data_IF_825613804859
#
_entry.id   IF_825613804859
#
_cell.length_a   1.000
_cell.length_b   1.000
_cell.length_c   1.000
_cell.angle_alpha   90.00
_cell.angle_beta   90.00
_cell.angle_gamma   90.00
#
_symmetry.space_group_name_H-M   'P 1'
#
loop_
_entity.id
_entity.type
_entity.pdbx_description
1 polymer ?
#
# COMPACT_ATOMS: atom_id res chain seq x y z
N UNK A 1 14.57 -24.05 -13.53
CA UNK A 1 13.53 -24.06 -12.93
C UNK A 1 12.85 -23.42 -12.36
N UNK A 2 12.26 -23.04 -11.90
CA UNK A 2 11.27 -22.44 -11.39
C UNK A 2 11.31 -23.26 -9.84
N UNK A 3 10.96 -22.48 -8.82
CA UNK A 3 10.87 -23.11 -7.44
C UNK A 3 9.40 -23.01 -6.99
N UNK A 4 8.79 -24.00 -6.97
CA UNK A 4 7.24 -24.11 -6.80
C UNK A 4 7.20 -23.46 -4.82
N UNK A 5 7.34 -22.22 -5.12
CA UNK A 5 7.13 -22.01 -3.78
C UNK A 5 5.44 -22.46 -3.38
N UNK A 6 5.28 -22.56 -1.97
CA UNK A 6 4.14 -22.86 -1.37
C UNK A 6 3.27 -21.64 -0.71
N UNK A 7 4.43 -20.51 -0.77
CA UNK A 7 4.13 -19.16 -0.27
C UNK A 7 4.14 -18.29 -1.07
N UNK A 8 3.08 -16.78 -0.77
CA UNK A 8 3.29 -15.84 -1.58
C UNK A 8 4.25 -14.85 -0.80
N UNK A 9 4.42 -13.94 -2.00
CA UNK A 9 5.18 -12.78 -1.86
C UNK A 9 4.50 -11.50 -0.25
N UNK A 10 3.46 -12.13 -0.43
CA UNK A 10 2.09 -11.10 0.71
C UNK A 10 2.63 -11.93 1.68
N UNK A 11 2.09 -13.34 2.14
CA UNK A 11 2.54 -14.15 2.91
C UNK A 11 3.78 -14.04 3.31
N UNK A 12 4.77 -13.71 2.92
CA UNK A 12 6.01 -13.61 3.40
C UNK A 12 5.96 -12.02 4.14
N UNK A 13 5.51 -10.97 3.32
CA UNK A 13 5.19 -9.69 4.48
C UNK A 13 4.68 -9.92 5.66
N UNK A 14 3.20 -10.99 5.76
CA UNK A 14 2.71 -10.85 6.62
C UNK A 14 3.01 -11.82 7.93
N UNK A 15 3.95 -12.95 7.56
CA UNK A 15 4.72 -13.72 8.66
C UNK A 15 6.44 -13.05 9.48
N UNK A 16 6.72 -12.28 7.90
CA UNK A 16 7.86 -11.55 8.71
C UNK A 16 7.40 -10.06 9.67
N UNK A 17 5.82 -10.02 9.19
CA UNK A 17 5.06 -8.47 10.04
C UNK A 17 5.69 -6.98 9.83
N UNK A 18 6.23 -6.95 8.13
CA UNK A 18 6.88 -5.84 7.17
C UNK A 18 5.76 -4.56 7.54
N UNK A 19 6.59 -3.44 8.18
CA UNK A 19 5.15 -2.31 8.57
C UNK A 19 6.24 -1.38 7.39
N UNK A 20 5.03 -0.63 6.72
CA UNK A 20 5.62 0.43 5.81
C UNK A 20 5.97 -0.14 4.42
N UNK A 21 5.74 -1.37 3.82
CA UNK A 21 6.08 -2.34 2.89
C UNK A 21 5.57 -1.93 1.66
N UNK A 22 6.72 -0.68 1.02
CA UNK A 22 5.81 0.06 -0.37
C UNK A 22 7.12 1.11 -0.31
N UNK A 23 7.65 1.35 -1.70
CA UNK A 23 8.54 2.30 -1.98
C UNK A 23 8.43 3.23 -0.86
N UNK A 24 9.93 4.03 -0.71
CA UNK A 24 9.60 4.85 0.22
C UNK A 24 9.25 4.76 1.82
N UNK A 25 9.06 3.84 2.17
CA UNK A 25 7.92 3.60 3.54
C UNK A 25 7.53 4.59 4.22
N UNK A 26 7.58 4.62 5.44
CA UNK A 26 6.93 4.95 6.37
C UNK A 26 7.25 7.16 5.92
N UNK A 27 8.87 7.50 5.53
CA UNK A 27 9.13 8.76 4.97
C UNK A 27 8.18 9.04 4.26
N UNK A 28 8.05 8.49 3.15
CA UNK A 28 7.53 9.02 1.75
C UNK A 28 5.78 9.62 2.39
N UNK A 29 5.51 8.36 2.80
CA UNK A 29 3.74 8.82 3.76
C UNK A 29 3.39 10.04 4.48
N UNK A 30 4.72 10.07 5.29
CA UNK A 30 4.23 11.69 6.11
C UNK A 30 4.83 12.70 5.59
N UNK A 31 5.90 12.88 4.22
CA UNK A 31 5.48 13.60 3.17
C UNK A 31 4.41 14.11 2.34
N UNK A 32 3.99 12.96 2.04
CA UNK A 32 2.38 12.82 1.44
C UNK A 32 1.74 13.26 2.11
N UNK A 33 0.99 13.06 3.20
CA UNK A 33 0.48 13.84 4.26
C UNK A 33 0.30 14.79 4.82
N UNK A 34 1.48 15.41 4.76
CA UNK A 34 2.00 16.55 5.31
C UNK A 34 1.03 17.68 4.43
N UNK A 35 1.17 17.65 2.78
CA UNK A 35 0.75 18.15 1.97
C UNK A 35 -0.72 18.09 1.67
N UNK A 36 -1.63 17.61 2.73
CA UNK A 36 -3.28 17.45 2.87
C UNK A 36 -3.97 18.37 3.85
N UNK A 37 -4.63 18.83 4.00
CA UNK A 37 -5.09 19.40 4.98
C UNK A 37 -5.94 18.49 6.32
N UNK A 38 -5.40 17.75 7.02
CA UNK A 38 -5.79 17.08 8.11
C UNK A 38 -5.76 17.81 8.90
N UNK A 39 -7.07 17.84 10.30
CA UNK A 39 -7.53 17.60 11.39
C UNK A 39 -8.35 16.94 12.19
N UNK A 40 -8.21 16.75 13.43
CA UNK A 40 -8.79 16.32 14.44
C UNK A 40 -10.87 15.83 13.36
N UNK A 41 -11.16 16.12 12.60
CA UNK A 41 -12.21 15.92 12.12
C UNK A 41 -12.66 15.13 10.93
N UNK A 42 -11.17 14.89 10.15
CA UNK A 42 -10.70 14.23 9.20
C UNK A 42 -10.95 12.58 9.16
N UNK A 43 -12.01 12.09 7.91
CA UNK A 43 -12.04 10.65 8.07
C UNK A 43 -11.03 10.42 7.15
N UNK A 44 -9.77 9.16 7.96
CA UNK A 44 -9.06 8.46 6.74
C UNK A 44 -9.11 7.16 6.92
N UNK A 45 -9.63 6.42 5.33
CA UNK A 45 -8.86 4.70 5.23
C UNK A 45 -7.48 4.50 5.09
N UNK A 46 -7.11 3.75 5.85
CA UNK A 46 -5.88 3.06 5.26
C UNK A 46 -6.51 1.83 4.85
N UNK A 47 -6.17 1.52 3.38
CA UNK A 47 -6.66 0.36 2.30
C UNK A 47 -5.55 -0.09 2.74
N UNK A 48 -5.45 -1.53 2.91
CA UNK A 48 -4.53 -2.18 2.92
C UNK A 48 -3.00 -1.99 3.74
N UNK A 49 -3.60 -1.71 5.05
CA UNK A 49 -3.19 -1.38 6.17
C UNK A 49 -1.94 -1.95 6.79
N UNK A 50 -1.66 -3.54 6.40
CA UNK A 50 -0.67 -4.27 6.87
C UNK A 50 -0.47 -4.62 8.46
N UNK A 51 0.59 -4.49 8.89
CA UNK A 51 0.73 -4.43 10.52
C UNK A 51 0.49 -2.88 11.14
N UNK A 52 -0.35 -1.84 10.28
CA UNK A 52 -0.78 -1.08 10.76
C UNK A 52 0.03 0.65 11.44
N UNK A 53 1.60 0.37 10.66
CA UNK A 53 2.63 1.36 11.14
C UNK A 53 1.76 2.49 10.53
N UNK A 54 1.45 2.79 9.06
CA UNK A 54 1.25 4.06 9.02
C UNK A 54 -0.26 4.51 9.29
N UNK A 55 -1.06 3.72 9.75
CA UNK A 55 -2.53 3.58 10.99
C UNK A 55 -1.74 4.48 12.11
N UNK A 56 -1.00 3.96 13.07
CA UNK A 56 -0.61 4.44 14.04
C UNK A 56 -0.39 5.83 13.74
N UNK A 57 0.78 6.02 12.95
CA UNK A 57 1.45 7.62 12.33
C UNK A 57 0.61 8.47 12.37
N UNK A 58 -0.66 8.12 11.76
CA UNK A 58 -1.87 8.90 11.49
C UNK A 58 -2.29 9.24 12.65
N UNK A 59 -2.84 8.47 13.51
CA UNK A 59 -3.72 8.57 14.41
C UNK A 59 -2.86 9.13 15.65
N UNK A 60 -1.38 8.84 15.52
CA UNK A 60 -0.38 9.76 17.09
C UNK A 60 -0.32 11.11 15.88
N UNK A 61 -0.18 11.70 14.99
CA UNK A 61 0.42 12.77 14.27
C UNK A 61 -0.76 13.66 14.43
N UNK A 62 -2.04 13.28 13.61
CA UNK A 62 -3.04 14.13 13.12
C UNK A 62 -4.89 14.20 14.40
N UNK A 63 -4.19 13.26 14.98
CA UNK A 63 -5.64 12.94 15.92
C UNK A 63 -6.72 12.83 15.69
N UNK A 64 -6.79 12.39 13.75
CA UNK A 64 -7.92 12.30 13.35
C UNK A 64 -8.79 10.88 13.41
N UNK A 65 -9.82 10.75 12.29
CA UNK A 65 -10.39 8.88 12.83
C UNK A 65 -9.61 8.64 11.68
N UNK A 66 -9.20 7.17 12.25
CA UNK A 66 -8.43 6.58 11.33
C UNK A 66 -9.55 4.75 10.99
N UNK A 67 -9.78 4.40 9.93
CA UNK A 67 -10.02 2.79 9.64
C UNK A 67 -9.23 2.74 8.95
N UNK A 68 -8.54 1.40 9.83
CA UNK A 68 -7.25 0.07 9.52
C UNK A 68 -8.06 -0.54 8.36
N UNK A 69 -8.10 -1.10 7.29
CA UNK A 69 -8.47 -2.29 6.49
C UNK A 69 -7.23 -3.04 6.08
N UNK A 70 -7.76 -4.08 6.15
CA UNK A 70 -6.56 -5.16 5.27
C UNK A 70 -7.99 -6.67 5.07
N UNK A 71 -7.27 -7.21 4.28
CA UNK A 71 -7.93 -8.71 3.95
C UNK A 71 -7.17 -9.92 4.74
N UNK A 72 -5.83 -9.65 5.02
CA UNK A 72 -5.02 -10.64 5.61
C UNK A 72 -5.48 -10.45 7.06
N UNK A 73 -5.67 -11.54 7.38
CA UNK A 73 -6.23 -11.64 9.06
C UNK A 73 -4.59 -11.27 9.84
N UNK A 74 -3.68 -11.52 9.77
CA UNK A 74 -2.29 -11.90 10.63
C UNK A 74 -2.08 -10.61 10.32
N UNK A 75 -1.89 -10.10 9.21
CA UNK A 75 -1.80 -8.23 8.91
C UNK A 75 -2.55 -7.21 10.46
N UNK A 76 -3.91 -8.00 9.94
CA UNK A 76 -5.15 -7.08 10.99
C UNK A 76 -4.81 -7.39 12.40
N UNK A 77 -4.49 -8.72 13.16
CA UNK A 77 -4.07 -8.88 14.51
C UNK A 77 -2.66 -8.00 14.60
N UNK A 78 -1.99 -8.61 13.74
CA UNK A 78 -0.47 -7.60 14.31
C UNK A 78 -0.80 -6.42 14.56
N UNK A 79 -1.24 -5.59 13.23
CA UNK A 79 -2.21 -3.92 13.42
C UNK A 79 -2.77 -3.89 14.72
N UNK A 80 -3.58 -4.45 15.17
CA UNK A 80 -4.50 -4.51 16.62
C UNK A 80 -3.48 -4.40 17.63
N UNK A 81 -2.06 -5.50 17.53
CA UNK A 81 -1.48 -5.16 18.91
C UNK A 81 -1.11 -4.23 18.86
N UNK A 82 -0.56 -3.31 17.80
CA UNK A 82 0.31 -2.11 17.48
C UNK A 82 -0.92 -0.80 17.93
N UNK A 83 -1.55 -0.83 17.95
CA UNK A 83 -2.83 -0.27 18.63
C UNK A 83 -3.05 -0.15 19.75
N UNK A 84 -2.58 -1.06 20.75
CA UNK A 84 -3.01 -1.32 21.80
C UNK A 84 -2.38 -0.29 22.56
N UNK A 85 -0.95 0.23 21.99
CA UNK A 85 0.03 1.19 22.65
C UNK A 85 -0.55 2.64 22.53
N UNK A 86 -1.82 2.92 21.70
CA UNK A 86 -1.92 4.14 21.32
C UNK A 86 -3.08 4.86 22.21
N UNK A 87 -2.68 6.12 22.41
CA UNK A 87 -3.59 6.79 22.99
C UNK A 87 -4.88 7.28 22.04
N UNK A 88 -5.05 7.34 20.55
CA UNK A 88 -6.01 7.20 19.89
C UNK A 88 -6.72 6.06 19.37
N UNK A 89 -7.93 5.71 19.18
CA UNK A 89 -8.38 4.80 19.02
C UNK A 89 -8.54 4.77 17.35
N UNK A 90 -7.97 3.05 16.96
CA UNK A 90 -7.95 2.86 15.49
C UNK A 90 -9.02 1.89 15.24
N UNK A 91 -10.04 2.42 14.43
CA UNK A 91 -11.17 1.66 13.54
C UNK A 91 -10.33 0.49 13.16
N UNK A 92 -10.58 -1.31 12.92
CA UNK A 92 -10.19 -2.25 12.60
C UNK A 92 -11.24 -3.02 11.49
N UNK A 93 -11.01 -2.87 10.28
CA UNK A 93 -11.80 -3.81 9.76
C UNK A 93 -11.14 -4.88 9.01
N UNK A 94 -11.99 -6.14 8.71
CA UNK A 94 -11.17 -6.77 7.90
C UNK A 94 -12.42 -7.29 6.93
N UNK A 95 -11.56 -7.17 5.52
CA UNK A 95 -12.14 -6.64 4.17
C UNK A 95 -11.28 -6.63 2.85
N UNK A 96 -12.19 -6.91 2.14
CA UNK A 96 -11.13 -6.61 0.44
C UNK A 96 -11.82 -5.35 0.41
N UNK A 97 -10.20 -4.69 -0.60
CA UNK A 97 -10.80 -3.22 -1.26
C UNK A 97 -11.19 -3.38 -2.64
N UNK A 98 -11.73 -4.76 -2.83
CA UNK A 98 -12.68 -5.00 -4.42
C UNK A 98 -14.26 -4.63 -4.04
N UNK A 99 -14.21 -5.01 -2.32
CA UNK A 99 -15.75 -4.93 -1.90
C UNK A 99 -15.53 -3.99 -0.82
N UNK A 100 -15.68 -2.80 -0.66
CA UNK A 100 -15.78 -1.94 0.82
C UNK A 100 -17.07 -2.03 1.54
N UNK A 101 -16.99 -2.49 2.49
CA UNK A 101 -18.04 -3.13 4.13
C UNK A 101 -18.30 -1.53 4.23
N UNK A 102 -18.04 -0.47 3.64
CA UNK A 102 -18.62 1.16 4.05
C UNK A 102 -19.76 1.64 2.95
N UNK A 103 -20.24 2.75 3.52
CA UNK A 103 -20.97 3.48 2.63
C UNK A 103 -20.60 4.55 2.73
N UNK A 104 -21.27 4.85 0.81
CA UNK A 104 -20.34 5.94 -0.18
C UNK A 104 -20.31 7.03 1.02
N UNK A 105 -19.55 7.74 0.46
CA UNK A 105 -19.08 9.20 0.52
C UNK A 105 -18.78 9.47 2.02
N UNK A 106 -17.80 8.63 3.17
CA UNK A 106 -17.98 8.86 4.48
C UNK A 106 -16.20 8.99 4.60
N UNK A 107 -15.23 8.72 3.25
CA UNK A 107 -13.94 8.94 4.10
C UNK A 107 -13.72 10.63 3.21
N UNK A 108 -12.78 11.42 4.15
CA UNK A 108 -12.15 12.25 3.42
C UNK A 108 -10.69 12.18 2.91
N UNK A 109 -10.23 11.22 3.21
CA UNK A 109 -8.77 10.71 2.51
C UNK A 109 -8.99 9.06 2.57
N UNK A 110 -8.36 8.27 1.60
CA UNK A 110 -8.24 7.20 1.55
C UNK A 110 -6.70 7.29 0.94
N UNK A 111 -5.76 6.36 1.88
CA UNK A 111 -4.34 6.18 1.46
C UNK A 111 -4.03 4.70 1.56
N UNK A 112 -3.70 4.04 0.36
CA UNK A 112 -3.30 3.04 -0.52
C UNK A 112 -2.14 2.84 -1.21
N UNK A 113 -0.96 1.54 -0.09
CA UNK A 113 0.17 1.50 -0.51
C UNK A 113 0.28 0.83 -0.79
N UNK A 114 0.86 0.44 -2.54
CA UNK A 114 1.11 -0.66 -3.07
C UNK A 114 -0.02 -1.53 -2.68
N UNK A 115 -1.49 -0.95 -2.76
CA UNK A 115 -2.45 -2.29 -2.52
C UNK A 115 -3.26 -2.66 -3.78
N UNK A 116 -3.60 -1.82 -4.63
CA UNK A 116 -4.30 -1.62 -5.93
C UNK A 116 -3.59 -2.91 -6.86
N UNK A 117 -2.41 -2.70 -6.71
CA UNK A 117 -1.70 -4.02 -7.93
C UNK A 117 -1.83 -5.47 -7.89
N UNK A 118 -2.29 -5.80 -6.71
CA UNK A 118 -2.74 -6.99 -5.59
C UNK A 118 -4.27 -7.18 -6.12
N UNK A 119 -4.98 -6.39 -6.61
CA UNK A 119 -6.08 -6.62 -6.80
C UNK A 119 -6.94 -6.51 -8.09
N UNK A 120 -8.42 -6.69 -8.24
CA UNK A 120 -8.79 -6.53 -9.50
C UNK A 120 -8.89 -4.69 -9.81
N UNK A 121 -8.01 -4.01 -10.16
CA UNK A 121 -8.37 -2.46 -10.20
C UNK A 121 -9.49 -2.10 -10.78
N UNK A 122 -10.63 -2.99 -11.57
CA UNK A 122 -11.51 -2.83 -12.01
C UNK A 122 -12.53 -2.54 -11.22
N UNK A 123 -12.77 -3.16 -10.21
CA UNK A 123 -13.52 -3.27 -8.95
C UNK A 123 -12.66 -2.67 -7.60
N UNK A 124 -11.56 -2.49 -7.69
CA UNK A 124 -11.15 -1.59 -6.42
C UNK A 124 -10.75 -0.32 -6.23
N UNK A 125 -10.59 0.21 -7.58
CA UNK A 125 -10.73 1.82 -7.99
C UNK A 125 -12.35 2.48 -7.90
N UNK A 126 -13.14 1.82 -8.21
CA UNK A 126 -14.70 2.40 -8.38
C UNK A 126 -15.48 2.44 -7.13
N UNK A 127 -14.72 1.17 -6.08
CA UNK A 127 -14.87 1.42 -4.36
C UNK A 127 -14.45 2.37 -4.07
N UNK A 128 -12.96 2.59 -4.15
CA UNK A 128 -12.04 4.27 -3.64
C UNK A 128 -13.41 5.02 -3.74
N UNK A 129 -13.51 5.00 -5.18
CA UNK A 129 -14.22 6.47 -5.60
C UNK A 129 -15.53 6.68 -4.48
N UNK A 130 -16.45 5.43 -4.77
CA UNK A 130 -17.66 5.82 -4.27
C UNK A 130 -17.51 5.90 -2.54
N UNK A 131 -16.43 5.30 -1.86
CA UNK A 131 -16.66 5.67 -0.36
C UNK A 131 -15.77 7.02 -0.25
N UNK A 132 -15.27 7.74 -0.86
CA UNK A 132 -14.97 9.16 -0.84
C UNK A 132 -15.88 10.17 -0.82
N UNK A 133 -15.73 10.87 0.05
CA UNK A 133 -16.73 12.26 -0.11
C UNK A 133 -16.37 13.40 -1.37
N UNK A 134 -17.42 13.52 -1.51
CA UNK A 134 -17.48 14.88 -2.43
C UNK A 134 -16.09 15.81 -2.11
N UNK A 135 -15.04 15.90 -2.84
CA UNK A 135 -14.01 16.48 -3.00
C UNK A 135 -12.83 16.23 -1.76
N UNK A 136 -13.40 14.60 -1.75
CA UNK A 136 -12.33 13.18 -1.02
C UNK A 136 -11.23 13.30 -1.57
N UNK A 137 -9.87 12.73 -1.40
CA UNK A 137 -8.62 12.34 -1.93
C UNK A 137 -8.26 11.00 -1.90
N UNK A 138 -7.91 10.38 -2.76
CA UNK A 138 -7.28 9.34 -2.91
C UNK A 138 -5.51 9.65 -2.90
N UNK A 139 -4.84 8.77 -1.91
CA UNK A 139 -3.62 9.21 -2.53
C UNK A 139 -2.91 7.86 -2.59
N UNK A 140 -2.63 6.89 -3.86
CA UNK A 140 -1.93 6.17 -3.67
C UNK A 140 -0.33 5.91 -4.53
N UNK A 141 -0.14 5.30 -3.75
CA UNK A 141 1.22 4.73 -4.23
C UNK A 141 1.56 3.44 -4.80
N UNK A 142 2.00 3.56 -6.17
CA UNK A 142 1.89 2.29 -6.77
C UNK A 142 3.04 1.95 -7.73
N UNK A 143 3.51 0.84 -7.89
CA UNK A 143 4.60 0.19 -8.58
C UNK A 143 3.94 0.67 -10.53
N UNK A 144 5.08 1.11 -11.27
CA UNK A 144 5.16 1.34 -12.42
C UNK A 144 5.65 0.54 -13.22
N UNK A 145 5.68 0.72 -14.53
CA UNK A 145 6.58 0.03 -15.79
C UNK A 145 7.25 1.47 -16.41
N UNK A 146 8.82 1.38 -15.86
CA UNK A 146 9.54 2.20 -16.68
C UNK A 146 9.67 2.20 -18.15
N UNK A 147 10.15 1.03 -18.32
CA UNK A 147 10.83 0.85 -19.63
C UNK A 147 10.30 -0.71 -20.17
N UNK A 148 9.82 -1.24 -21.51
CA UNK A 148 9.57 -2.38 -21.70
C UNK A 148 10.22 -3.36 -21.41
N UNK A 149 9.48 -4.33 -21.01
CA UNK A 149 10.36 -5.96 -20.60
C UNK A 149 9.45 -6.65 -21.48
N UNK A 150 10.51 -8.13 -22.03
CA UNK A 150 9.95 -9.08 -22.46
C UNK A 150 8.28 -9.52 -21.87
N UNK A 151 7.33 -10.40 -22.37
CA UNK A 151 6.56 -11.31 -22.22
C UNK A 151 6.76 -12.33 -21.08
N UNK A 152 7.78 -12.52 -21.29
CA UNK A 152 8.66 -13.83 -20.64
C UNK A 152 8.89 -13.00 -18.69
N UNK A 153 9.79 -11.56 -18.92
CA UNK A 153 10.54 -11.18 -17.55
C UNK A 153 8.96 -10.55 -17.01
N UNK A 154 7.86 -10.04 -17.44
CA UNK A 154 7.00 -9.23 -17.02
C UNK A 154 5.99 -10.80 -16.53
N UNK A 155 5.66 -11.65 -17.19
CA UNK A 155 5.08 -12.96 -16.10
C UNK A 155 5.76 -13.36 -15.21
N UNK A 156 7.23 -13.56 -15.30
CA UNK A 156 8.03 -13.69 -14.40
C UNK A 156 7.30 -13.15 -13.25
N UNK A 157 7.50 -11.64 -12.99
CA UNK A 157 7.64 -10.92 -12.32
C UNK A 157 6.15 -10.59 -11.23
N UNK A 158 4.54 -10.81 -12.36
CA UNK A 158 3.88 -11.16 -12.14
C UNK A 158 3.57 -12.03 -11.15
N UNK A 159 4.09 -13.47 -11.27
CA UNK A 159 3.57 -14.18 -10.66
C UNK A 159 4.48 -14.22 -9.66
N UNK A 160 5.59 -13.61 -9.55
CA UNK A 160 6.74 -13.66 -7.96
C UNK A 160 5.73 -12.76 -7.26
N UNK A 161 5.47 -11.41 -7.62
CA UNK A 161 4.80 -10.69 -6.69
C UNK A 161 3.36 -11.24 -6.31
N UNK A 162 2.13 -11.84 -7.35
CA UNK A 162 1.38 -12.21 -7.33
C UNK A 162 0.32 -10.80 -7.65
N UNK A 163 0.53 -10.13 -8.38
CA UNK A 163 -0.08 -8.67 -8.80
C UNK A 163 -0.81 -8.98 -9.83
N UNK A 164 -1.75 -8.37 -10.17
CA UNK A 164 -2.75 -8.68 -11.17
C UNK A 164 -2.05 -8.33 -12.62
N UNK A 165 -1.57 -6.97 -12.67
CA UNK A 165 -0.61 -6.67 -14.16
C UNK A 165 0.33 -5.50 -13.64
N UNK A 166 1.20 -5.47 -14.44
CA UNK A 166 2.36 -4.41 -14.17
C UNK A 166 1.87 -3.05 -14.61
N UNK A 167 1.47 -1.85 -14.44
CA UNK A 167 1.29 -0.98 -15.39
C UNK A 167 2.04 0.01 -15.61
N UNK A 168 2.43 0.94 -17.09
CA UNK A 168 2.60 2.16 -17.02
C UNK A 168 2.02 2.97 -15.81
N UNK A 169 2.78 4.50 -15.96
CA UNK A 169 2.03 6.06 -15.17
C UNK A 169 1.09 6.04 -16.00
N UNK A 170 0.96 6.25 -17.69
CA UNK A 170 -0.01 6.63 -18.28
C UNK A 170 -1.26 5.39 -18.20
N UNK A 171 -0.89 4.12 -18.22
CA UNK A 171 -2.50 3.34 -18.06
C UNK A 171 -2.99 3.60 -16.41
N UNK A 172 -2.57 3.95 -15.30
CA UNK A 172 -2.60 4.41 -14.10
C UNK A 172 -3.53 5.35 -13.77
N UNK A 173 -2.94 5.93 -14.78
CA UNK A 173 -3.32 7.55 -15.01
C UNK A 173 -4.66 7.64 -15.79
N UNK A 174 -4.76 6.70 -17.00
CA UNK A 174 -6.23 6.48 -17.28
C UNK A 174 -7.60 5.53 -16.62
N UNK A 175 -6.55 4.80 -16.01
CA UNK A 175 -7.63 3.89 -15.00
C UNK A 175 -8.46 4.93 -14.47
N UNK A 176 -7.59 5.69 -13.33
CA UNK A 176 -8.12 6.39 -12.39
C UNK A 176 -9.34 7.57 -13.23
N UNK A 177 -8.96 8.03 -14.49
CA UNK A 177 -9.81 8.90 -15.05
C UNK A 177 -10.72 8.50 -15.56
N UNK A 178 -10.98 6.98 -15.83
CA UNK A 178 -12.27 6.12 -16.30
C UNK A 178 -13.19 5.93 -15.08
N UNK A 179 -12.36 5.58 -13.93
CA UNK A 179 -13.20 5.96 -12.58
C UNK A 179 -13.83 7.43 -12.42
N UNK A 180 -13.50 8.14 -13.12
CA UNK A 180 -14.05 9.58 -12.81
C UNK A 180 -13.64 10.72 -12.41
N UNK A 181 -12.51 10.45 -11.43
CA UNK A 181 -11.38 11.32 -10.82
C UNK A 181 -11.91 12.72 -11.39
N UNK A 182 -12.11 13.66 -10.97
CA UNK A 182 -11.99 14.93 -11.57
C UNK A 182 -10.45 15.15 -11.73
N UNK A 183 -9.58 15.28 -10.94
CA UNK A 183 -8.19 15.05 -10.82
C UNK A 183 -7.55 14.38 -10.53
N UNK A 184 -6.38 14.09 -11.52
CA UNK A 184 -5.23 13.16 -11.39
C UNK A 184 -4.35 13.90 -11.50
N UNK A 185 -3.51 13.91 -10.41
CA UNK A 185 -1.86 14.46 -10.28
C UNK A 185 -0.70 13.33 -10.08
N UNK A 186 0.30 13.06 -10.98
CA UNK A 186 0.71 12.39 -10.69
C UNK A 186 2.58 12.32 -10.70
N UNK A 187 3.06 12.31 -9.36
CA UNK A 187 4.39 12.50 -8.81
C UNK A 187 5.32 11.26 -9.18
N UNK A 188 6.38 11.42 -9.67
CA UNK A 188 8.03 10.71 -9.37
C UNK A 188 8.82 11.04 -8.73
N UNK A 189 8.70 10.37 -7.42
CA UNK A 189 9.38 10.74 -6.31
C UNK A 189 11.23 10.17 -6.41
N UNK A 190 11.97 11.32 -5.84
CA UNK A 190 13.38 10.71 -5.47
C UNK A 190 13.91 10.90 -4.51
N UNK A 191 13.27 9.43 -4.27
CA UNK A 191 13.84 9.34 -2.43
C UNK A 191 15.25 9.26 -2.26
N UNK A 192 15.36 10.48 -1.31
CA UNK A 192 16.81 10.54 -0.24
C UNK A 192 16.29 9.87 0.28
N UNK A 193 17.01 8.42 0.29
CA UNK A 193 16.80 7.70 1.70
C UNK A 193 17.16 8.38 2.94
N UNK A 194 17.06 8.80 4.22
CA UNK A 194 18.04 8.86 5.22
C UNK A 194 18.33 8.02 5.84
N UNK A 195 19.10 6.65 5.38
CA UNK A 195 19.77 5.83 6.03
C UNK A 195 19.70 5.66 7.43
N UNK A 196 19.90 6.74 8.26
CA UNK A 196 20.15 7.13 10.14
C UNK A 196 18.94 7.36 10.80
N UNK A 197 17.72 7.91 9.88
CA UNK A 197 16.38 8.31 10.60
C UNK A 197 15.49 6.86 10.99
N UNK A 198 16.45 6.52 12.01
CA UNK A 198 15.50 5.10 12.62
C UNK A 198 13.82 5.40 13.00
N UNK A 199 13.70 6.57 13.06
CA UNK A 199 12.06 6.62 13.37
C UNK A 199 11.22 6.46 11.63
N UNK A 200 12.08 6.12 10.44
CA UNK A 200 11.20 5.88 9.12
C UNK A 200 11.31 4.61 8.67
N UNK A 201 12.54 3.75 9.60
CA UNK A 201 12.60 2.64 9.63
C UNK A 201 11.44 1.66 9.14
N UNK A 202 12.02 0.73 8.34
CA UNK A 202 10.59 -0.47 8.09
C UNK A 202 10.95 -0.90 9.39
N UNK A 203 10.05 -1.59 9.98
CA UNK A 203 9.99 -2.19 11.34
C UNK A 203 9.29 -3.30 10.73
N UNK A 204 9.10 -4.46 12.01
CA UNK A 204 9.00 -6.05 11.44
C UNK A 204 7.90 -6.46 12.88
N UNK A 205 7.50 -7.23 12.73
CA UNK A 205 6.65 -7.80 13.52
C UNK A 205 6.56 -9.51 13.18
N UNK A 206 7.72 -9.77 13.91
CA UNK A 206 8.04 -11.24 13.37
C UNK A 206 6.82 -12.53 14.06
N UNK A 207 6.47 -13.23 13.07
CA UNK A 207 5.61 -14.25 13.59
C UNK A 207 6.74 -15.43 14.49
N UNK A 208 6.14 -16.97 15.31
CA UNK A 208 7.04 -17.95 15.37
C UNK A 208 7.09 -18.22 14.24
N UNK A 209 7.93 -19.31 14.48
CA UNK A 209 8.35 -20.76 13.95
C UNK A 209 8.18 -19.86 12.16
N UNK A 210 9.11 -19.25 11.53
CA UNK A 210 9.04 -18.96 10.42
C UNK A 210 9.98 -20.17 9.57
N UNK A 211 9.18 -20.45 8.24
CA UNK A 211 9.33 -21.58 7.59
C UNK A 211 11.06 -21.28 6.83
N UNK A 212 11.84 -22.06 6.22
CA UNK A 212 13.06 -21.38 5.87
C UNK A 212 12.94 -20.83 4.55
N UNK A 213 11.14 -21.20 3.73
CA UNK A 213 10.98 -21.14 2.27
C UNK A 213 10.48 -18.97 2.49
N UNK A 214 9.79 -18.82 3.59
CA UNK A 214 9.95 -17.83 3.55
C UNK A 214 11.35 -17.01 3.40
N UNK A 215 12.48 -17.49 3.74
CA UNK A 215 13.80 -16.56 3.84
C UNK A 215 14.25 -16.63 1.97
N UNK A 216 13.83 -17.24 1.37
CA UNK A 216 13.94 -17.63 -0.23
C UNK A 216 12.67 -16.80 -0.80
N UNK A 217 12.08 -16.90 -0.22
CA UNK A 217 11.02 -15.70 -0.76
C UNK A 217 11.92 -14.27 -0.97
N UNK A 218 12.05 -13.85 0.67
CA UNK A 218 12.72 -12.82 0.56
C UNK A 218 14.06 -12.37 -0.36
N UNK A 219 14.59 -13.26 -0.41
CA UNK A 219 16.24 -13.30 -1.14
C UNK A 219 16.07 -12.77 -2.65
N UNK A 220 14.88 -13.58 -2.92
CA UNK A 220 14.08 -13.41 -4.68
C UNK A 220 13.71 -12.21 -4.67
N UNK A 221 12.96 -11.69 -3.68
CA UNK A 221 12.22 -9.89 -3.63
C UNK A 221 13.58 -8.98 -3.82
N UNK A 222 14.75 -9.50 -2.95
CA UNK A 222 15.92 -8.39 -2.76
C UNK A 222 16.72 -8.74 -4.44
N UNK A 223 16.48 -9.96 -4.65
CA UNK A 223 16.95 -9.80 -6.47
C UNK A 223 16.73 -9.29 -7.12
N UNK A 224 15.54 -9.40 -7.46
CA UNK A 224 14.39 -8.28 -8.53
C UNK A 224 14.90 -7.26 -8.46
N UNK A 225 14.60 -6.77 -6.80
CA UNK A 225 14.83 -5.26 -6.56
C UNK A 225 15.93 -4.76 -7.44
N UNK A 226 16.87 -5.25 -7.47
CA UNK A 226 18.55 -5.42 -7.98
C UNK A 226 18.81 -5.62 -9.09
N UNK A 227 18.01 -5.88 -9.57
CA UNK A 227 17.83 -6.57 -11.08
C UNK A 227 16.57 -5.32 -11.77
N UNK A 228 15.53 -5.26 -11.69
CA UNK A 228 14.23 -4.45 -12.17
C UNK A 228 14.61 -2.78 -11.46
N UNK A 229 15.44 -2.52 -11.03
CA UNK A 229 15.69 -1.33 -10.23
C UNK A 229 16.01 0.09 -11.77
N UNK A 230 16.21 -0.37 -12.59
CA UNK A 230 16.22 0.49 -14.31
C UNK A 230 14.63 0.33 -14.60
N UNK A 231 13.63 -0.77 -14.57
CA UNK A 231 12.73 -0.90 -15.20
C UNK A 231 11.35 -0.83 -14.41
N UNK A 232 11.41 -1.11 -12.99
CA UNK A 232 10.40 -1.16 -12.82
C UNK A 232 10.40 0.14 -11.68
N UNK A 233 9.58 1.46 -11.50
CA UNK A 233 9.36 2.57 -10.38
C UNK A 233 8.12 2.36 -9.62
N UNK A 234 8.44 3.52 -9.05
CA UNK A 234 6.63 4.02 -8.36
C UNK A 234 5.98 5.35 -8.90
N UNK A 235 4.93 5.58 -8.67
CA UNK A 235 4.74 6.77 -8.75
C UNK A 235 3.41 7.05 -7.37
N UNK A 236 3.40 8.06 -7.38
CA UNK A 236 2.25 8.73 -6.63
C UNK A 236 1.28 9.11 -7.06
N UNK A 237 0.00 8.64 -7.30
CA UNK A 237 -0.90 9.32 -8.04
C UNK A 237 -1.95 9.95 -6.44
N UNK A 238 -2.21 11.17 -6.92
CA UNK A 238 -3.49 12.10 -6.14
C UNK A 238 -4.74 12.19 -6.79
N UNK A 239 -5.52 11.99 -6.21
CA UNK A 239 -6.37 11.87 -7.00
C UNK A 239 -7.67 12.32 -6.53
N UNK A 240 -8.80 13.54 -6.67
CA UNK A 240 -9.65 14.29 -6.49
C UNK A 240 -10.86 13.49 -6.72
N UNK A 241 -11.61 13.34 -5.62
CA UNK A 241 -13.43 12.86 -6.41
C UNK A 241 -14.06 14.25 -6.36
#
# INVERSE_FOLDING_TARGET
MGLNLNYSYTDCLAIFGVGGAHPGGLQLTKELLSREKIDETTSILDAGCGTGQTSAYIAEQYRCKVTSLDCNKLMLDKARQRFLSLHSPIETQQGSTENLPFSEGIFDIILSESVISFTDVSLTIPEFKRVLKPNGVLLAIEMVLEKSLSEEELKTIVNFYGVSQILTENEWKTLFQRAKFKQVSVEKFNLQIDENNVQNATDFSLSENIDDEFFEILEKHMHFTKVYKDVLGFRLFRCCN
#
